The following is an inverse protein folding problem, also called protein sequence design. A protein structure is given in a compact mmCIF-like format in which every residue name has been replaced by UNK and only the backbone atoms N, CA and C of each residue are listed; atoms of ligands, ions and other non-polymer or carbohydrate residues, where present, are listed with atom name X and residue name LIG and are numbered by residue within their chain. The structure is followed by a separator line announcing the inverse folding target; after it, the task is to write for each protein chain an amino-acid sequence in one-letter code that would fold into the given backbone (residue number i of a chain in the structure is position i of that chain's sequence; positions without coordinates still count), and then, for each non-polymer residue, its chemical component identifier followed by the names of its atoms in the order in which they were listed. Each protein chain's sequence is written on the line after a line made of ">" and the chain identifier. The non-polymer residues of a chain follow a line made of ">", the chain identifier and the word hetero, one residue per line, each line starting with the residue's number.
data_IF_607716868678
#
_entry.id   IF_607716868678
#
_cell.length_a   1.000
_cell.length_b   1.000
_cell.length_c   1.000
_cell.angle_alpha   90.00
_cell.angle_beta   90.00
_cell.angle_gamma   90.00
#
_symmetry.space_group_name_H-M   'P 1'
#
loop_
_entity.id
_entity.type
_entity.pdbx_description
1 polymer ?
#
# COMPACT_ATOMS: atom_id res chain seq x y z
N UNK A 1 -56.17 -51.43 19.31
CA UNK A 1 -55.16 -50.47 19.60
C UNK A 1 -53.74 -50.45 18.55
N UNK A 2 -53.83 -49.59 17.41
CA UNK A 2 -52.96 -49.43 16.46
C UNK A 2 -52.06 -48.56 16.61
N UNK A 3 -51.10 -48.94 17.15
CA UNK A 3 -49.86 -47.56 17.35
C UNK A 3 -49.31 -47.49 15.78
N UNK A 4 -49.54 -46.06 15.18
CA UNK A 4 -49.02 -45.24 14.06
C UNK A 4 -47.73 -44.83 14.62
N UNK A 5 -46.25 -45.76 13.91
CA UNK A 5 -45.22 -44.73 13.80
C UNK A 5 -45.15 -43.99 12.99
N UNK A 6 -44.64 -42.87 13.47
CA UNK A 6 -44.23 -41.67 12.66
C UNK A 6 -42.70 -42.13 12.59
N UNK A 7 -42.75 -42.02 11.17
CA UNK A 7 -40.75 -41.74 10.80
C UNK A 7 -40.87 -40.45 10.56
N UNK A 8 -39.91 -39.94 10.93
CA UNK A 8 -39.30 -38.24 10.44
C UNK A 8 -38.14 -38.56 9.77
N UNK A 9 -38.39 -38.26 8.57
CA UNK A 9 -37.22 -38.24 7.59
C UNK A 9 -36.52 -36.99 7.56
N UNK A 10 -35.52 -36.65 8.24
CA UNK A 10 -34.33 -35.46 8.26
C UNK A 10 -33.94 -35.21 6.85
N UNK A 11 -34.35 -33.90 6.29
CA UNK A 11 -33.74 -33.97 5.20
C UNK A 11 -32.47 -33.36 5.75
N UNK A 12 -31.61 -34.07 5.38
CA UNK A 12 -29.72 -32.88 5.40
C UNK A 12 -29.91 -31.77 4.43
N UNK A 13 -30.17 -30.58 4.34
CA UNK A 13 -29.84 -30.01 3.12
C UNK A 13 -28.39 -29.37 3.58
N UNK A 14 -27.46 -30.74 2.31
CA UNK A 14 -26.11 -30.02 2.13
C UNK A 14 -25.96 -28.82 1.33
N UNK A 15 -25.90 -27.55 2.03
CA UNK A 15 -26.00 -26.06 1.05
C UNK A 15 -24.03 -26.50 1.21
N UNK A 16 -23.68 -26.75 -0.19
CA UNK A 16 -22.69 -27.21 -1.00
C UNK A 16 -22.09 -25.46 -1.24
N UNK A 17 -21.72 -24.65 -0.67
CA UNK A 17 -20.98 -23.61 -0.41
C UNK A 17 -19.68 -23.67 -1.95
N UNK A 18 -19.53 -23.88 -2.69
CA UNK A 18 -19.12 -23.27 -4.05
C UNK A 18 -17.90 -22.61 -3.46
N UNK A 19 -17.17 -22.90 -2.81
CA UNK A 19 -15.64 -22.29 -2.95
C UNK A 19 -15.12 -22.27 -4.14
N UNK A 20 -15.31 -21.43 -4.56
CA UNK A 20 -14.52 -21.16 -5.45
C UNK A 20 -12.87 -20.33 -5.55
N UNK A 21 -12.28 -21.68 -5.29
CA UNK A 21 -10.96 -21.38 -5.13
C UNK A 21 -10.13 -20.49 -6.10
N UNK A 22 -10.29 -19.34 -6.36
CA UNK A 22 -9.62 -18.77 -7.44
C UNK A 22 -7.70 -19.45 -7.68
N UNK A 23 -8.19 -20.06 -9.04
CA UNK A 23 -6.53 -20.27 -8.90
C UNK A 23 -5.14 -19.22 -9.30
N UNK A 24 -4.64 -19.05 -8.67
CA UNK A 24 -3.80 -17.82 -8.69
C UNK A 24 -2.81 -18.42 -9.75
N UNK A 25 -2.78 -17.61 -10.95
CA UNK A 25 -1.60 -17.31 -12.01
C UNK A 25 -1.08 -16.23 -11.71
N UNK A 26 0.36 -15.97 -12.83
CA UNK A 26 1.15 -14.99 -13.12
C UNK A 26 1.39 -15.48 -14.38
N UNK A 27 0.99 -14.57 -15.37
CA UNK A 27 1.14 -14.59 -16.63
C UNK A 27 2.39 -13.24 -16.31
N UNK A 28 3.54 -14.32 -16.95
CA UNK A 28 4.96 -13.60 -17.58
C UNK A 28 4.99 -13.28 -18.72
N UNK A 29 4.81 -11.96 -19.33
CA UNK A 29 5.33 -10.99 -20.43
C UNK A 29 6.47 -10.46 -20.82
N UNK A 30 6.74 -11.23 -21.42
CA UNK A 30 8.44 -10.33 -22.23
C UNK A 30 8.22 -10.13 -23.22
N UNK A 31 9.08 -10.39 -24.04
CA UNK A 31 9.14 -10.47 -25.87
C UNK A 31 8.47 -11.66 -26.60
N UNK A 32 8.75 -12.64 -26.18
CA UNK A 32 8.35 -13.95 -26.45
C UNK A 32 6.51 -14.21 -26.40
N UNK A 33 6.02 -15.13 -26.50
CA UNK A 33 5.04 -15.64 -26.37
C UNK A 33 4.85 -16.27 -24.37
N UNK A 34 3.45 -15.21 -23.70
CA UNK A 34 3.14 -14.85 -22.83
C UNK A 34 3.23 -16.67 -21.67
N UNK A 35 3.90 -16.71 -20.69
CA UNK A 35 4.14 -17.88 -20.24
C UNK A 35 3.15 -17.90 -18.77
N UNK A 36 2.19 -18.74 -18.06
CA UNK A 36 1.28 -19.34 -17.39
C UNK A 36 2.47 -19.90 -16.56
N UNK A 37 2.62 -19.47 -14.59
CA UNK A 37 2.86 -20.02 -13.40
C UNK A 37 1.72 -20.02 -12.77
N UNK A 38 2.19 -20.98 -11.64
CA UNK A 38 1.14 -20.58 -10.11
C UNK A 38 1.97 -20.61 -9.43
N UNK A 39 3.10 -20.55 -9.39
CA UNK A 39 4.44 -20.62 -8.27
C UNK A 39 5.27 -19.40 -8.92
N UNK A 40 5.56 -18.03 -7.77
CA UNK A 40 5.59 -17.07 -8.21
C UNK A 40 7.91 -16.99 -8.09
N UNK A 41 8.29 -17.61 -6.99
CA UNK A 41 9.51 -18.12 -7.24
C UNK A 41 9.94 -18.51 -8.39
N UNK A 42 9.77 -19.36 -8.96
CA UNK A 42 9.52 -19.80 -10.48
C UNK A 42 9.53 -18.80 -11.85
N UNK A 43 8.53 -18.01 -11.65
CA UNK A 43 7.93 -16.82 -12.67
C UNK A 43 9.17 -15.77 -12.50
N UNK A 44 9.77 -15.87 -11.35
CA UNK A 44 10.42 -14.92 -11.05
C UNK A 44 12.09 -14.72 -11.71
N UNK A 45 12.34 -16.44 -11.49
CA UNK A 45 13.91 -17.12 -12.05
C UNK A 45 13.37 -17.28 -13.82
N UNK A 46 12.36 -17.36 -14.07
CA UNK A 46 12.22 -17.87 -15.48
C UNK A 46 11.87 -16.49 -16.24
N UNK A 47 11.75 -15.46 -15.64
CA UNK A 47 11.93 -14.08 -15.97
C UNK A 47 13.03 -13.50 -16.90
N UNK A 48 13.33 -12.52 -17.83
CA UNK A 48 14.22 -11.72 -18.31
C UNK A 48 14.75 -10.11 -17.92
N UNK A 49 15.08 -9.59 -17.83
CA UNK A 49 15.29 -8.03 -17.59
C UNK A 49 14.49 -7.36 -17.97
N UNK A 50 13.48 -6.33 -17.44
CA UNK A 50 12.56 -6.14 -18.28
C UNK A 50 11.09 -6.15 -18.38
N UNK A 51 11.09 -8.01 -17.71
CA UNK A 51 9.55 -8.74 -18.26
C UNK A 51 8.34 -8.07 -17.51
N UNK A 52 7.47 -8.15 -17.41
CA UNK A 52 6.20 -8.19 -16.98
C UNK A 52 5.55 -9.45 -16.06
N UNK A 53 5.11 -9.24 -14.77
CA UNK A 53 4.58 -10.73 -14.45
C UNK A 53 3.27 -10.17 -13.83
N UNK A 54 2.65 -10.42 -14.14
CA UNK A 54 0.84 -10.16 -14.26
C UNK A 54 0.44 -11.08 -13.28
N UNK A 55 0.25 -10.62 -11.85
CA UNK A 55 -0.21 -11.62 -10.70
C UNK A 55 -1.60 -11.15 -10.93
N UNK A 56 -3.24 -12.59 -10.75
CA UNK A 56 -3.99 -12.84 -10.62
C UNK A 56 -4.52 -12.33 -8.45
N UNK A 57 -5.37 -12.27 -8.46
CA UNK A 57 -5.79 -11.72 -7.18
C UNK A 57 -5.79 -12.81 -6.45
N UNK A 58 -5.40 -12.85 -5.14
CA UNK A 58 -4.62 -14.17 -3.74
C UNK A 58 -3.22 -13.63 -3.78
N UNK A 59 -3.22 -14.94 -2.44
CA UNK A 59 -2.27 -14.71 -1.68
C UNK A 59 -1.13 -15.66 -2.26
N UNK A 60 0.25 -15.16 -2.89
CA UNK A 60 1.20 -16.08 -3.66
C UNK A 60 2.51 -16.43 -2.41
N UNK A 61 2.10 -17.56 -1.72
CA UNK A 61 3.26 -17.71 -1.53
C UNK A 61 4.65 -18.35 -1.62
N UNK A 62 5.81 -18.20 -0.70
CA UNK A 62 6.92 -17.81 -1.37
C UNK A 62 7.61 -18.90 0.15
N UNK A 63 8.31 -20.02 -0.03
CA UNK A 63 8.66 -20.75 0.72
C UNK A 63 10.27 -20.33 1.11
N UNK A 64 10.74 -19.45 1.95
CA UNK A 64 12.11 -18.66 2.01
C UNK A 64 11.88 -17.01 2.04
N UNK A 65 13.16 -16.62 0.90
CA UNK A 65 12.92 -14.93 0.49
C UNK A 65 12.71 -15.51 -0.79
N UNK A 66 12.02 -14.00 -1.58
CA UNK A 66 11.53 -13.56 -2.75
C UNK A 66 12.55 -12.63 -2.85
N UNK A 67 13.60 -13.20 -3.82
CA UNK A 67 15.28 -12.74 -4.70
C UNK A 67 14.47 -11.63 -6.15
N UNK A 68 14.62 -10.49 -5.63
CA UNK A 68 14.57 -9.74 -6.93
C UNK A 68 15.64 -9.78 -7.50
N UNK A 69 16.67 -9.95 -9.02
CA UNK A 69 17.58 -10.12 -8.97
C UNK A 69 18.26 -9.31 -9.90
N UNK A 70 17.21 -8.67 -10.78
CA UNK A 70 16.92 -8.04 -12.20
C UNK A 70 15.65 -7.28 -12.16
N UNK A 71 15.76 -6.21 -13.29
CA UNK A 71 14.66 -5.47 -13.58
C UNK A 71 13.36 -6.05 -14.10
N UNK A 72 12.74 -6.02 -13.00
CA UNK A 72 11.06 -6.51 -13.39
C UNK A 72 10.11 -5.74 -13.05
N UNK A 73 9.04 -5.70 -13.88
CA UNK A 73 8.13 -5.05 -13.37
C UNK A 73 6.42 -6.05 -13.17
N UNK A 74 6.23 -6.34 -11.80
CA UNK A 74 5.11 -6.75 -10.82
C UNK A 74 3.79 -5.85 -11.05
N UNK A 75 2.89 -6.37 -11.49
CA UNK A 75 1.75 -5.85 -11.57
C UNK A 75 0.41 -6.87 -11.05
N UNK A 76 -0.01 -6.49 -9.51
CA UNK A 76 -1.23 -7.28 -9.39
C UNK A 76 -2.40 -6.62 -9.92
N UNK A 77 -3.72 -7.24 -8.58
CA UNK A 77 -5.03 -7.28 -8.93
C UNK A 77 -5.51 -5.67 -8.00
N UNK A 78 -4.67 -5.37 -6.88
CA UNK A 78 -4.95 -4.19 -6.15
C UNK A 78 -4.69 -4.83 -4.83
N UNK A 79 -4.57 -3.26 -3.94
CA UNK A 79 -4.75 -4.05 -2.15
C UNK A 79 -6.41 -3.55 -1.61
N UNK A 80 -7.28 -2.96 -2.18
CA UNK A 80 -8.31 -2.69 -1.61
C UNK A 80 -9.50 -3.69 -1.35
N UNK A 81 -10.20 -4.63 -0.65
CA UNK A 81 -11.09 -5.04 -0.59
C UNK A 81 -12.39 -5.20 -1.24
N UNK A 82 -12.53 -3.46 -1.31
CA UNK A 82 -13.66 -3.48 -2.04
C UNK A 82 -13.75 -3.12 -3.56
N UNK A 83 -12.96 -2.73 -3.95
CA UNK A 83 -11.80 -2.70 -5.46
C UNK A 83 -11.87 -4.15 -6.08
N UNK A 84 -11.45 -5.08 -5.20
CA UNK A 84 -10.83 -6.32 -5.54
C UNK A 84 -12.15 -7.40 -4.92
N UNK A 85 -12.84 -7.05 -4.75
CA UNK A 85 -14.21 -7.99 -4.23
C UNK A 85 -14.19 -9.48 -5.08
N UNK A 86 -13.55 -9.01 -6.65
CA UNK A 86 -14.27 -9.66 -7.64
C UNK A 86 -13.27 -10.67 -7.86
N UNK A 87 -11.96 -10.34 -7.57
CA UNK A 87 -10.52 -10.98 -8.02
C UNK A 87 -10.05 -10.96 -6.90
N UNK A 88 -10.30 -10.84 -6.02
CA UNK A 88 -9.55 -10.85 -4.24
C UNK A 88 -8.23 -9.82 -4.49
N UNK A 89 -7.79 -9.32 -3.70
CA UNK A 89 -6.34 -8.52 -3.20
C UNK A 89 -5.01 -9.45 -3.46
N UNK A 90 -4.07 -9.10 -4.04
CA UNK A 90 -2.87 -9.33 -4.63
C UNK A 90 -2.06 -9.58 -3.10
N UNK A 91 -1.65 -10.48 -3.00
CA UNK A 91 -0.65 -10.41 -1.71
C UNK A 91 0.83 -11.30 -1.92
N UNK A 92 1.84 -10.66 -1.60
CA UNK A 92 2.92 -11.84 -1.87
C UNK A 92 3.52 -12.03 -0.24
N UNK A 93 3.31 -13.24 -0.16
CA UNK A 93 3.81 -13.84 1.74
C UNK A 93 4.87 -14.94 1.55
N UNK A 94 5.78 -14.27 1.86
CA UNK A 94 7.18 -15.14 2.08
C UNK A 94 7.55 -15.21 3.14
N UNK A 95 7.72 -17.27 3.53
CA UNK A 95 8.30 -17.07 5.04
C UNK A 95 9.86 -16.56 5.39
N UNK A 96 10.50 -16.12 4.76
CA UNK A 96 11.08 -14.73 5.14
C UNK A 96 11.00 -13.42 4.51
N UNK A 97 12.07 -12.63 3.43
CA UNK A 97 11.73 -11.54 3.29
C UNK A 97 11.91 -11.85 1.74
N UNK A 98 10.76 -10.62 1.16
CA UNK A 98 11.44 -9.97 -0.19
C UNK A 98 12.42 -9.06 -0.18
N UNK A 99 13.18 -9.30 -0.80
CA UNK A 99 14.96 -8.61 -1.06
C UNK A 99 14.83 -7.86 -2.44
N UNK A 100 15.01 -6.82 -2.55
CA UNK A 100 15.54 -6.30 -3.95
C UNK A 100 16.96 -5.80 -4.05
N UNK A 101 17.59 -6.28 -4.82
CA UNK A 101 18.98 -6.52 -4.70
C UNK A 101 19.02 -5.28 -6.13
N UNK A 102 20.44 -4.82 -5.68
CA UNK A 102 21.00 -3.63 -6.45
C UNK A 102 21.14 -4.09 -8.16
N UNK A 103 21.22 -5.21 -8.74
CA UNK A 103 20.94 -5.40 -10.26
C UNK A 103 19.19 -5.36 -10.19
N UNK A 104 18.30 -4.59 -9.40
CA UNK A 104 17.08 -5.07 -9.95
C UNK A 104 16.32 -3.67 -10.14
N UNK A 105 17.60 -3.09 -10.46
CA UNK A 105 17.54 -1.54 -10.74
C UNK A 105 16.71 -1.17 -11.60
N UNK A 106 15.43 -0.67 -11.78
CA UNK A 106 14.32 0.01 -12.64
C UNK A 106 13.18 -0.94 -12.48
N UNK A 107 13.22 -1.67 -11.58
CA UNK A 107 11.89 -1.94 -11.32
C UNK A 107 10.58 -1.74 -10.65
N UNK A 108 9.68 -2.29 -10.75
CA UNK A 108 8.41 -1.55 -10.34
C UNK A 108 7.44 -2.60 -9.47
N UNK A 109 6.50 -1.97 -8.64
CA UNK A 109 5.87 -3.21 -8.12
C UNK A 109 4.15 -2.22 -7.72
N UNK A 110 2.98 -3.01 -8.52
CA UNK A 110 1.67 -1.98 -8.84
C UNK A 110 0.46 -2.71 -7.81
N UNK A 111 0.46 -2.68 -7.25
CA UNK A 111 -1.01 -3.14 -6.82
C UNK A 111 -0.85 -4.30 -5.40
N UNK A 112 -0.10 -4.62 -5.05
CA UNK A 112 0.62 -5.64 -4.43
C UNK A 112 0.94 -5.36 -2.57
N UNK A 113 -0.36 -6.26 -2.09
CA UNK A 113 0.56 -6.10 -0.52
C UNK A 113 1.77 -7.10 -0.26
N UNK A 114 2.71 -6.48 0.36
CA UNK A 114 3.72 -7.36 0.52
C UNK A 114 3.29 -7.59 2.36
N UNK A 115 2.98 -8.96 2.34
CA UNK A 115 2.94 -9.65 4.10
C UNK A 115 3.63 -8.97 4.92
N UNK A 116 5.01 -9.83 4.62
CA UNK A 116 6.10 -9.45 5.36
C UNK A 116 7.05 -8.79 4.94
N UNK A 117 8.01 -8.74 5.54
CA UNK A 117 9.47 -7.26 5.49
C UNK A 117 9.87 -7.40 3.81
N UNK A 118 10.25 -6.38 3.13
CA UNK A 118 10.05 -5.77 2.09
C UNK A 118 11.40 -5.24 2.16
N UNK A 119 12.89 -5.75 1.59
CA UNK A 119 14.01 -5.20 2.11
C UNK A 119 14.95 -4.85 0.88
N UNK A 120 15.99 -3.61 1.13
CA UNK A 120 17.10 -3.89 -0.36
C UNK A 120 18.10 -4.40 0.52
N UNK A 121 18.44 -5.47 -0.12
CA UNK A 121 19.53 -6.60 1.15
C UNK A 121 18.92 -8.11 1.66
N UNK A 122 19.77 -8.46 2.14
CA UNK A 122 19.65 -9.51 2.34
C UNK A 122 20.13 -9.54 4.58
N UNK A 123 19.95 -8.75 4.56
CA UNK A 123 19.93 -8.22 6.26
C UNK A 123 21.44 -8.45 6.85
N UNK A 124 22.24 -9.39 6.17
CA UNK A 124 24.05 -9.12 5.76
C UNK A 124 24.45 -7.89 5.12
N UNK A 125 23.90 -7.54 4.44
CA UNK A 125 24.65 -6.48 3.02
C UNK A 125 23.69 -5.59 2.80
N UNK A 126 23.23 -4.45 2.76
CA UNK A 126 22.99 -3.38 2.14
C UNK A 126 22.94 -3.02 0.61
N UNK A 127 21.74 -3.13 -0.46
CA UNK A 127 21.89 -3.13 -1.90
C UNK A 127 21.10 -1.61 -2.27
N UNK A 128 21.59 -1.30 -3.01
CA UNK A 128 21.50 0.05 -3.74
C UNK A 128 21.12 0.10 -4.79
N UNK A 129 19.66 -0.40 -5.27
CA UNK A 129 19.01 -0.19 -6.25
C UNK A 129 18.48 1.14 -6.37
N UNK A 130 18.52 1.81 -7.80
CA UNK A 130 17.86 2.42 -8.01
C UNK A 130 16.52 2.56 -8.80
N UNK A 131 16.01 3.78 -8.96
CA UNK A 131 14.79 3.68 -10.25
C UNK A 131 13.43 3.21 -9.48
N UNK A 132 13.74 2.42 -8.35
CA UNK A 132 12.45 1.67 -7.87
C UNK A 132 11.53 2.08 -8.10
N UNK A 133 9.88 1.71 -7.78
CA UNK A 133 8.64 2.19 -7.54
C UNK A 133 7.83 1.72 -7.01
N UNK A 134 7.53 1.87 -6.21
CA UNK A 134 5.88 1.26 -5.49
C UNK A 134 4.87 1.93 -5.60
N UNK A 135 3.57 1.85 -6.92
CA UNK A 135 2.68 2.17 -6.71
C UNK A 135 1.19 1.75 -6.25
N UNK A 136 0.83 1.83 -5.36
CA UNK A 136 -0.37 1.40 -4.84
C UNK A 136 -0.28 -0.43 -4.42
N UNK A 137 0.87 -0.23 -3.35
CA UNK A 137 1.25 -1.17 -2.79
C UNK A 137 0.45 -0.95 -0.94
N UNK A 138 0.78 -2.03 -0.63
CA UNK A 138 0.43 -2.48 1.00
C UNK A 138 1.80 -2.53 1.21
N UNK A 139 2.64 -2.30 2.20
CA UNK A 139 3.12 -2.86 3.58
C UNK A 139 2.69 -3.34 4.62
N UNK A 140 2.38 -4.33 4.75
CA UNK A 140 2.01 -4.92 6.31
C UNK A 140 3.18 -5.27 7.12
N UNK A 141 4.14 -5.28 7.11
CA UNK A 141 5.42 -5.43 7.54
C UNK A 141 6.41 -3.94 7.49
N UNK A 142 8.09 -4.01 7.80
CA UNK A 142 8.65 -3.31 7.35
C UNK A 142 8.94 -3.26 5.88
N UNK A 143 9.04 -2.08 5.59
CA UNK A 143 9.61 -1.74 4.11
C UNK A 143 11.20 -0.75 4.83
N UNK A 144 12.48 -1.58 4.12
CA UNK A 144 13.76 -1.18 4.83
C UNK A 144 14.42 -1.12 3.41
N UNK A 145 14.72 0.22 3.17
CA UNK A 145 15.26 0.36 1.72
C UNK A 145 17.11 0.15 2.32
N UNK A 146 17.78 0.79 1.82
CA UNK A 146 19.51 0.44 1.25
C UNK A 146 19.79 1.33 0.99
N UNK A 147 20.90 1.88 2.07
CA UNK A 147 22.47 3.03 1.75
C UNK A 147 22.49 3.39 -0.06
N UNK A 148 22.00 4.66 -0.13
CA UNK A 148 22.31 4.88 -1.74
C UNK A 148 21.08 4.68 -2.49
N UNK A 149 20.55 4.20 -2.53
CA UNK A 149 19.39 3.60 -3.09
C UNK A 149 18.33 4.41 -3.36
N UNK A 150 17.44 4.22 -4.94
CA UNK A 150 16.65 5.31 -4.86
C UNK A 150 14.85 5.06 -5.35
N UNK A 151 14.48 5.33 -4.56
CA UNK A 151 12.94 4.85 -4.65
C UNK A 151 12.20 6.12 -4.91
N UNK A 152 10.71 5.32 -5.59
CA UNK A 152 9.65 6.10 -5.65
C UNK A 152 8.42 5.71 -4.98
N UNK A 153 7.85 6.28 -3.98
CA UNK A 153 6.63 5.45 -3.35
C UNK A 153 5.08 6.48 -3.42
N UNK A 154 3.97 5.58 -4.13
CA UNK A 154 3.00 6.92 -4.14
C UNK A 154 1.88 5.80 -4.30
N UNK A 155 0.91 6.52 -4.08
CA UNK A 155 -0.02 5.99 -3.33
C UNK A 155 -0.12 4.79 -2.15
N UNK A 156 0.70 4.48 -1.81
CA UNK A 156 1.20 3.37 -0.80
C UNK A 156 0.44 3.61 0.40
N UNK A 157 0.23 2.14 1.33
CA UNK A 157 -0.20 2.38 2.80
C UNK A 157 1.04 1.33 3.07
N UNK A 158 1.22 2.44 4.50
CA UNK A 158 2.26 1.78 5.36
C UNK A 158 1.29 0.81 6.88
N UNK A 159 1.32 -0.07 7.06
CA UNK A 159 1.15 -0.62 8.15
C UNK A 159 2.17 -0.95 9.15
N UNK A 160 3.42 -0.38 8.94
CA UNK A 160 4.24 -0.82 9.46
C UNK A 160 5.52 0.34 8.75
N UNK A 161 6.72 0.36 9.12
CA UNK A 161 7.78 1.04 9.32
C UNK A 161 8.26 1.22 7.49
N UNK A 162 8.28 2.27 7.02
CA UNK A 162 9.28 2.68 6.03
C UNK A 162 11.00 3.05 6.72
N UNK A 163 11.56 2.34 6.50
CA UNK A 163 13.51 2.91 7.36
C UNK A 163 13.98 2.81 6.39
N UNK A 164 14.45 4.37 5.88
CA UNK A 164 15.47 4.74 4.96
C UNK A 164 17.14 4.26 4.81
N UNK A 165 17.03 3.46 5.92
CA UNK A 165 18.72 3.06 6.02
C UNK A 165 19.83 4.05 5.19
N UNK A 166 19.66 5.23 5.35
CA UNK A 166 20.40 6.08 4.51
C UNK A 166 20.40 5.98 2.78
N UNK A 167 19.20 5.40 2.39
CA UNK A 167 18.52 5.79 1.18
C UNK A 167 17.83 6.79 1.04
N UNK A 168 17.78 7.09 -0.40
CA UNK A 168 16.57 8.23 -1.14
C UNK A 168 15.45 8.06 -1.39
N UNK A 169 14.32 8.55 -0.90
CA UNK A 169 12.98 8.01 -1.22
C UNK A 169 12.12 9.63 -1.71
N UNK A 170 11.05 9.46 -2.67
CA UNK A 170 9.97 10.51 -2.88
C UNK A 170 9.08 9.62 -2.70
N UNK A 171 8.02 9.75 -1.75
CA UNK A 171 6.99 10.06 -0.86
C UNK A 171 5.93 10.62 -1.44
N UNK A 172 5.14 10.09 -1.89
CA UNK A 172 3.59 11.11 -2.46
C UNK A 172 2.38 10.72 -2.31
N UNK A 173 1.14 11.08 -1.85
CA UNK A 173 -0.40 10.54 -2.05
C UNK A 173 -0.50 8.97 -0.44
N UNK A 174 0.61 9.04 -0.07
CA UNK A 174 1.00 7.63 0.89
C UNK A 174 -0.07 7.85 2.57
N UNK A 175 -0.45 6.85 2.44
CA UNK A 175 -0.81 6.82 4.07
C UNK A 175 0.05 5.93 4.82
N UNK A 176 0.34 5.97 6.07
CA UNK A 176 1.05 5.83 6.98
C UNK A 176 0.31 5.31 8.39
N UNK A 177 -0.31 4.09 8.89
CA UNK A 177 -1.06 3.77 9.58
C UNK A 177 0.01 3.30 10.92
N UNK A 178 -0.26 3.40 12.05
CA UNK A 178 0.78 2.40 13.32
C UNK A 178 -0.31 2.31 14.46
N UNK A 179 -0.59 0.85 14.21
CA UNK A 179 -1.53 0.94 15.45
C UNK A 179 -0.63 0.54 16.77
N UNK A 180 -0.70 1.29 17.65
CA UNK A 180 -0.49 1.24 18.69
C UNK A 180 1.14 1.27 19.74
N UNK A 181 2.01 1.66 19.50
CA UNK A 181 2.68 2.63 20.61
C UNK A 181 3.61 4.02 20.38
N UNK A 182 3.65 4.32 21.41
CA UNK A 182 4.17 5.79 21.74
C UNK A 182 5.67 6.00 21.14
N UNK A 183 6.43 4.49 20.48
CA UNK A 183 7.76 4.95 20.31
C UNK A 183 7.72 4.60 18.62
N UNK A 184 6.62 4.21 17.95
CA UNK A 184 7.09 4.26 16.47
C UNK A 184 7.50 4.98 15.64
N UNK A 185 8.47 5.11 15.20
CA UNK A 185 8.80 5.99 13.79
C UNK A 185 8.43 5.64 12.41
N UNK A 186 7.03 5.30 11.99
CA UNK A 186 6.85 4.94 10.86
C UNK A 186 7.64 5.36 9.54
N UNK A 187 8.54 6.53 9.83
CA UNK A 187 8.99 7.11 8.59
C UNK A 187 10.26 7.34 9.43
N UNK A 188 11.98 6.52 8.98
CA UNK A 188 12.70 6.63 9.86
C UNK A 188 14.12 6.88 9.03
N UNK A 189 14.92 7.21 9.77
CA UNK A 189 16.53 7.10 9.25
C UNK A 189 17.00 7.14 7.57
N UNK A 190 16.46 8.09 7.00
CA UNK A 190 16.71 8.50 5.93
C UNK A 190 18.30 9.31 6.15
N UNK A 191 19.31 9.07 4.72
CA UNK A 191 20.37 10.10 4.41
C UNK A 191 20.06 11.28 4.98
N UNK A 192 20.93 12.39 4.41
CA UNK A 192 20.88 14.00 4.62
C UNK A 192 20.16 14.42 3.38
N UNK A 193 18.89 14.70 3.35
CA UNK A 193 18.36 15.36 2.15
C UNK A 193 17.57 14.24 1.61
N UNK A 194 17.69 12.57 2.12
CA UNK A 194 17.43 11.64 1.24
C UNK A 194 15.31 11.20 1.56
N UNK A 195 14.99 12.04 2.24
CA UNK A 195 13.61 12.02 2.31
C UNK A 195 12.85 13.15 1.65
N UNK A 196 12.19 12.97 0.51
CA UNK A 196 10.81 14.16 0.48
C UNK A 196 9.39 13.57 0.45
N UNK A 197 8.60 14.06 1.00
CA UNK A 197 7.39 13.53 1.54
C UNK A 197 6.18 14.95 0.88
N UNK A 198 5.34 14.54 0.32
CA UNK A 198 4.16 15.21 0.08
C UNK A 198 2.69 14.62 -0.16
N UNK A 199 2.02 15.47 0.47
CA UNK A 199 0.39 15.21 0.49
C UNK A 199 0.02 13.65 0.81
N UNK A 200 1.09 13.55 2.24
CA UNK A 200 0.90 11.96 3.00
C UNK A 200 -0.30 12.44 4.37
N UNK A 201 -0.75 11.71 4.32
CA UNK A 201 -1.58 11.25 5.98
C UNK A 201 -0.61 10.47 6.59
N UNK A 202 -0.37 10.94 8.15
CA UNK A 202 0.30 9.89 8.78
C UNK A 202 -0.23 10.01 10.11
N UNK A 203 -1.30 8.67 10.29
CA UNK A 203 -1.72 8.45 11.33
C UNK A 203 -0.92 7.82 13.09
N UNK A 204 -0.93 8.72 13.95
CA UNK A 204 -0.10 8.30 15.32
C UNK A 204 1.19 8.10 14.93
N UNK A 205 1.93 8.77 13.68
CA UNK A 205 3.37 8.44 13.29
C UNK A 205 3.87 9.83 13.31
N UNK A 206 5.35 9.45 13.49
CA UNK A 206 6.52 10.63 13.09
C UNK A 206 7.29 10.95 11.76
N UNK A 207 7.93 11.52 11.36
CA UNK A 207 9.26 11.77 10.69
C UNK A 207 10.09 11.65 12.04
N UNK A 208 11.33 10.70 11.73
CA UNK A 208 12.42 10.60 12.64
C UNK A 208 13.83 10.62 12.14
N UNK A 209 14.75 11.31 12.40
CA UNK A 209 16.27 10.81 12.21
C UNK A 209 16.64 10.93 10.98
N UNK A 210 15.47 11.80 9.92
CA UNK A 210 16.37 12.10 8.64
C UNK A 210 16.58 13.54 8.40
N UNK A 211 17.85 13.69 8.47
CA UNK A 211 18.23 14.96 8.34
C UNK A 211 18.22 15.62 7.08
N UNK A 212 17.75 16.86 6.51
CA UNK A 212 17.53 17.57 5.79
C UNK A 212 16.40 17.12 5.10
N UNK A 213 15.06 16.38 5.83
CA UNK A 213 13.99 16.21 5.26
C UNK A 213 13.27 17.29 4.64
N UNK A 214 12.45 17.02 2.96
CA UNK A 214 11.83 17.69 2.63
C UNK A 214 9.94 17.27 3.60
N UNK A 215 9.68 17.84 4.06
CA UNK A 215 7.92 17.54 4.50
C UNK A 215 6.85 18.48 4.22
N UNK A 216 6.26 18.56 3.26
CA UNK A 216 5.27 19.53 2.73
C UNK A 216 3.49 19.19 2.57
N UNK A 217 3.04 19.54 2.38
CA UNK A 217 1.38 19.56 2.37
C UNK A 217 0.71 18.17 3.52
N UNK A 218 1.16 17.59 4.38
CA UNK A 218 0.82 16.34 4.98
C UNK A 218 0.13 16.92 6.01
N UNK A 219 -0.39 15.70 6.43
CA UNK A 219 -1.38 15.70 7.88
C UNK A 219 -0.83 14.56 9.03
N UNK A 220 -0.27 15.16 10.55
CA UNK A 220 0.15 14.35 11.52
C UNK A 220 -0.72 14.21 12.21
N UNK A 221 -1.33 12.91 12.35
CA UNK A 221 -2.70 13.09 13.47
C UNK A 221 -2.21 12.67 15.02
N UNK A 222 -0.35 12.50 14.99
CA UNK A 222 0.18 12.40 16.81
C UNK A 222 -0.07 13.40 17.54
N UNK A 223 -0.71 12.78 18.74
CA UNK A 223 -1.23 13.55 19.97
C UNK A 223 -0.31 13.49 21.12
N UNK A 224 0.75 12.35 21.66
CA UNK A 224 1.35 12.61 22.10
C UNK A 224 2.63 12.72 22.03
N UNK A 225 3.30 13.44 20.86
CA UNK A 225 4.54 14.23 21.06
C UNK A 225 4.87 14.68 19.60
N UNK A 226 5.72 15.52 19.23
CA UNK A 226 6.27 16.20 17.75
C UNK A 226 6.37 15.33 17.14
N UNK A 227 5.36 15.76 15.60
CA UNK A 227 5.41 14.97 14.57
C UNK A 227 6.54 14.73 13.93
N UNK A 228 7.85 15.84 14.28
CA UNK A 228 9.19 15.74 13.47
C UNK A 228 10.35 15.25 14.76
N UNK A 229 11.30 14.43 14.73
CA UNK A 229 11.82 14.47 15.79
C UNK A 229 13.37 13.95 15.02
N UNK A 230 14.65 14.57 15.76
CA UNK A 230 16.05 14.44 15.75
C UNK A 230 16.02 14.13 13.57
N UNK A 231 15.35 15.33 13.20
CA UNK A 231 15.61 15.11 11.67
C UNK A 231 16.38 16.90 11.39
N UNK A 232 17.54 17.20 12.06
CA UNK A 232 18.23 18.56 12.00
C UNK A 232 18.05 18.98 10.58
N UNK A 233 18.24 20.47 10.31
CA UNK A 233 18.34 20.11 8.71
C UNK A 233 17.28 20.78 7.67
N UNK A 234 15.61 19.60 8.78
CA UNK A 234 14.34 19.51 7.60
C UNK A 234 13.80 21.30 6.86
N UNK A 235 13.09 20.42 6.32
CA UNK A 235 12.29 21.91 5.68
C UNK A 235 11.06 21.29 5.59
N UNK A 236 10.68 22.37 6.26
CA UNK A 236 8.85 21.46 6.82
C UNK A 236 7.75 22.56 6.73
N UNK A 237 6.84 22.47 5.71
CA UNK A 237 5.91 23.94 5.22
C UNK A 237 4.50 23.09 5.05
N UNK A 238 3.26 23.70 5.42
CA UNK A 238 2.13 23.37 5.29
C UNK A 238 1.36 22.20 5.70
N UNK A 239 1.74 22.16 6.20
CA UNK A 239 1.42 20.89 7.13
C UNK A 239 0.64 20.77 8.24
N UNK A 240 -0.46 20.06 8.10
CA UNK A 240 -1.36 20.02 9.68
C UNK A 240 -1.12 19.01 10.58
N UNK A 241 -0.78 19.55 11.83
CA UNK A 241 -0.43 18.57 12.78
C UNK A 241 -1.47 18.52 14.13
N UNK A 242 -2.01 17.43 14.76
CA UNK A 242 -2.77 17.63 16.13
C UNK A 242 -1.97 18.21 16.96
N UNK A 243 -0.81 17.89 16.98
CA UNK A 243 0.01 18.32 18.31
C UNK A 243 0.62 19.42 18.46
N UNK A 244 0.78 20.02 19.41
CA UNK A 244 0.42 22.00 19.46
C UNK A 244 2.41 22.27 19.20
N UNK A 245 3.12 21.10 19.38
CA UNK A 245 4.70 21.43 18.92
C UNK A 245 5.27 20.72 17.80
N UNK A 246 5.58 21.34 16.47
CA UNK A 246 5.84 21.25 15.50
C UNK A 246 7.17 19.92 15.34
N UNK A 247 8.30 20.58 15.82
CA UNK A 247 9.37 19.57 16.29
C UNK A 247 9.64 19.41 17.50
N UNK A 248 10.87 18.09 17.51
CA UNK A 248 11.39 18.10 19.05
C UNK A 248 12.87 17.75 18.44
N UNK A 249 13.90 18.21 19.61
CA UNK A 249 14.86 17.34 19.43
C UNK A 249 16.03 18.03 18.05
N UNK A 250 15.39 18.69 17.73
CA UNK A 250 15.78 19.19 16.27
C UNK A 250 15.79 20.98 16.00
N UNK A 251 17.03 21.45 15.01
CA UNK A 251 16.84 22.51 14.43
C UNK A 251 16.37 22.45 13.05
N UNK A 252 14.94 22.93 12.70
CA UNK A 252 15.40 22.99 11.16
C UNK A 252 15.29 24.13 10.47
N UNK A 253 15.62 23.98 8.94
CA UNK A 253 16.37 24.70 8.45
C UNK A 253 15.42 26.14 7.91
N UNK A 254 14.13 25.54 7.49
CA UNK A 254 13.15 26.15 7.38
C UNK A 254 11.34 25.96 7.97
N UNK A 255 10.83 26.30 8.61
CA UNK A 255 9.03 26.40 9.07
C UNK A 255 8.44 27.04 8.34
N UNK A 256 7.28 26.94 7.64
CA UNK A 256 6.11 27.45 7.38
C UNK A 256 4.80 27.15 6.77
N UNK A 257 3.78 27.69 6.99
CA UNK A 257 2.61 27.88 6.75
C UNK A 257 1.82 26.57 7.58
N UNK A 258 2.79 25.69 8.25
CA UNK A 258 2.26 24.58 9.53
C UNK A 258 1.05 25.44 10.24
N UNK A 259 0.05 24.31 10.32
CA UNK A 259 -0.99 24.63 11.59
C UNK A 259 -0.75 23.68 12.41
N UNK A 260 -1.27 23.98 13.44
CA UNK A 260 -0.41 23.48 15.01
C UNK A 260 -1.91 23.26 15.79
N UNK A 261 -1.92 21.53 16.63
CA UNK A 261 -3.17 21.71 17.58
C UNK A 261 -4.70 21.37 16.75
N UNK A 262 -4.90 21.13 15.58
CA UNK A 262 -6.03 20.34 15.21
C UNK A 262 -6.31 19.35 15.81
N UNK A 263 -7.52 19.16 16.38
CA UNK A 263 -8.14 18.11 16.93
C UNK A 263 -8.54 16.92 16.15
N UNK A 264 -7.95 15.62 16.36
CA UNK A 264 -8.30 14.58 15.17
C UNK A 264 -9.76 14.62 15.05
N UNK A 265 -10.90 15.41 15.41
CA UNK A 265 -12.34 15.03 15.06
C UNK A 265 -12.98 16.23 14.19
N UNK A 266 -11.65 17.47 14.16
CA UNK A 266 -12.12 18.77 13.13
C UNK A 266 -11.18 18.40 11.86
N UNK A 267 -10.42 17.18 11.73
CA UNK A 267 -9.68 16.94 10.61
C UNK A 267 -10.34 15.89 9.45
N UNK A 268 -11.01 14.99 9.70
CA UNK A 268 -11.50 14.11 8.86
C UNK A 268 -12.83 13.68 8.70
N UNK A 269 -13.50 13.30 7.93
CA UNK A 269 -14.86 12.72 7.44
C UNK A 269 -15.49 11.65 8.74
N UNK A 270 -14.72 10.37 8.58
CA UNK A 270 -14.87 9.39 9.66
C UNK A 270 -13.24 8.48 9.58
N UNK A 271 -12.82 9.03 10.78
CA UNK A 271 -11.17 8.34 11.40
C UNK A 271 -11.70 8.63 13.14
N UNK A 272 -12.14 7.53 13.53
CA UNK A 272 -12.11 7.92 15.38
C UNK A 272 -11.53 7.43 15.82
N UNK A 273 -10.40 6.47 15.68
CA UNK A 273 -9.97 5.15 16.55
C UNK A 273 -8.60 5.59 16.31
N UNK A 274 -7.55 6.49 15.56
CA UNK A 274 -6.60 6.51 14.84
C UNK A 274 -6.08 5.35 14.81
N UNK A 275 -6.57 4.42 14.21
CA UNK A 275 -5.77 3.30 13.33
C UNK A 275 -6.40 2.83 12.35
N UNK A 276 -6.17 3.43 10.96
CA UNK A 276 -6.49 3.21 9.91
C UNK A 276 -7.34 1.98 9.45
N UNK A 277 -8.06 1.46 9.09
CA UNK A 277 -8.48 0.54 8.22
C UNK A 277 -9.36 1.35 6.64
N UNK A 278 -9.58 -0.27 6.36
CA UNK A 278 -10.56 0.37 4.67
C UNK A 278 -11.71 1.03 5.12
N UNK A 279 -12.30 1.09 6.25
CA UNK A 279 -13.94 1.78 6.70
C UNK A 279 -13.79 2.90 7.04
N UNK A 280 -12.33 3.13 7.15
CA UNK A 280 -12.21 5.10 7.28
C UNK A 280 -12.36 5.86 6.39
N UNK A 281 -12.77 7.20 6.45
CA UNK A 281 -12.91 7.86 6.01
C UNK A 281 -12.32 9.07 5.89
N UNK A 282 -10.49 8.92 5.83
CA UNK A 282 -9.94 9.88 6.08
C UNK A 282 -9.71 11.06 4.72
N UNK A 283 -11.00 11.46 4.19
CA UNK A 283 -10.72 12.93 3.35
C UNK A 283 -11.31 13.88 4.50
N UNK A 284 -10.63 14.98 4.12
CA UNK A 284 -10.80 16.14 4.94
C UNK A 284 -12.54 16.26 5.18
N UNK A 285 -12.78 16.83 6.39
CA UNK A 285 -14.60 17.25 6.26
C UNK A 285 -14.35 18.67 5.84
N UNK A 286 -15.54 19.12 5.01
CA UNK A 286 -15.72 20.45 4.69
C UNK A 286 -15.02 21.83 5.29
N UNK A 287 -15.37 21.88 6.95
CA UNK A 287 -14.68 22.70 7.76
C UNK A 287 -13.82 22.39 7.97
N UNK A 288 -12.63 21.47 7.53
CA UNK A 288 -11.78 20.96 8.35
C UNK A 288 -10.50 22.43 7.79
N UNK A 289 -9.88 22.73 8.92
CA UNK A 289 -8.56 23.73 8.03
C UNK A 289 -7.32 23.66 7.14
N UNK A 290 -7.34 22.08 7.02
CA UNK A 290 -6.54 21.61 6.23
C UNK A 290 -7.20 22.10 4.44
N UNK A 291 -8.13 22.35 4.59
CA UNK A 291 -8.83 22.47 2.91
C UNK A 291 -8.53 23.69 2.46
N UNK A 292 -7.52 23.43 1.10
CA UNK A 292 -6.82 24.86 0.57
C UNK A 292 -5.77 24.80 0.95
N UNK A 293 -5.51 24.21 1.85
CA UNK A 293 -4.37 24.76 3.15
C UNK A 293 -2.45 24.69 2.61
N UNK A 294 -2.98 23.50 1.65
CA UNK A 294 -1.35 23.47 0.39
C UNK A 294 -0.75 24.23 -0.25
N UNK A 295 0.82 24.31 -0.81
CA UNK A 295 1.17 25.68 -1.03
C UNK A 295 0.82 25.23 -2.72
N UNK A 296 -0.10 24.48 -3.60
CA UNK A 296 -0.96 24.75 -4.64
C UNK A 296 -2.24 24.80 -4.87
N UNK A 297 -2.94 25.35 -3.28
CA UNK A 297 -4.08 25.89 -3.16
C UNK A 297 -4.88 24.56 -3.12
N UNK A 298 -4.70 23.15 -3.22
CA UNK A 298 -5.35 21.67 -3.10
C UNK A 298 -5.22 21.65 -1.19
N UNK A 299 -5.97 20.17 -1.07
CA UNK A 299 -5.98 20.22 0.65
C UNK A 299 -4.76 19.27 1.09
N UNK A 300 -4.34 19.79 1.90
CA UNK A 300 -3.42 19.01 2.97
C UNK A 300 -3.83 17.43 2.86
N UNK A 301 -2.46 16.41 3.15
CA UNK A 301 -3.06 14.56 3.10
C UNK A 301 -2.96 14.16 1.73
N UNK A 302 -3.38 12.86 1.95
CA UNK A 302 -3.57 12.19 0.76
C UNK A 302 -4.65 12.27 -0.18
N UNK A 303 -5.53 12.90 -0.15
CA UNK A 303 -6.34 13.51 -0.78
C UNK A 303 -6.43 14.57 -1.68
N UNK A 304 -5.52 15.35 -1.02
CA UNK A 304 -5.27 16.74 -1.57
C UNK A 304 -4.52 16.21 -3.44
N UNK A 305 -4.30 17.27 -3.90
CA UNK A 305 -3.72 17.40 -5.09
C UNK A 305 -4.76 17.54 -6.06
N UNK A 306 -4.30 17.64 -7.59
CA UNK A 306 -4.87 17.73 -8.79
C UNK A 306 -5.31 15.90 -9.09
N UNK A 307 -4.57 14.95 -8.86
CA UNK A 307 -4.67 13.56 -8.66
C UNK A 307 -4.69 12.92 -7.55
N UNK A 308 -5.75 13.14 -6.65
CA UNK A 308 -5.47 12.39 -5.42
C UNK A 308 -5.29 10.80 -5.48
N UNK A 309 -4.76 10.59 -4.03
CA UNK A 309 -4.91 8.79 -3.95
C UNK A 309 -6.59 8.49 -3.97
N UNK A 310 -6.33 7.04 -4.68
CA UNK A 310 -7.53 6.50 -5.08
C UNK A 310 -8.40 5.57 -3.97
N UNK A 311 -9.16 5.52 -3.29
CA UNK A 311 -9.46 5.26 -2.61
C UNK A 311 -9.72 3.32 -2.38
N UNK A 312 -9.35 3.16 -2.21
CA UNK A 312 -8.74 1.53 -2.01
C UNK A 312 -7.21 1.33 -2.97
N UNK A 313 -6.74 2.15 -3.15
CA UNK A 313 -5.71 1.80 -4.16
C UNK A 313 -5.78 0.96 -5.79
N UNK A 314 -6.79 1.26 -6.42
CA UNK A 314 -6.76 0.64 -7.27
C UNK A 314 -6.34 0.75 -8.21
N UNK A 315 -5.82 0.08 -9.09
CA UNK A 315 -4.28 -0.10 -10.03
C UNK A 315 -5.45 0.54 -11.32
N UNK A 316 -4.23 1.24 -12.26
CA UNK A 316 -4.96 2.08 -13.26
C UNK A 316 -5.24 0.84 -14.54
N UNK A 317 -5.39 -0.38 -14.32
CA UNK A 317 -5.38 -1.60 -15.27
C UNK A 317 -6.84 -1.52 -15.47
N UNK A 318 -7.55 -2.03 -16.05
CA UNK A 318 -8.65 -2.98 -16.35
C UNK A 318 -8.79 -3.53 -15.20
N UNK A 319 -10.04 -3.76 -14.56
CA UNK A 319 -10.29 -4.52 -13.86
C UNK A 319 -11.42 -4.93 -13.44
N UNK A 320 -12.09 -6.23 -12.96
CA UNK A 320 -13.27 -6.47 -12.86
C UNK A 320 -14.40 -6.23 -11.82
N UNK A 321 -15.10 -5.36 -11.93
CA UNK A 321 -16.34 -4.51 -10.95
C UNK A 321 -17.09 -5.50 -10.39
N UNK A 322 -17.79 -6.22 -11.56
CA UNK A 322 -18.47 -7.47 -10.56
C UNK A 322 -18.32 -8.48 -11.64
N UNK A 323 -18.85 -9.65 -12.06
CA UNK A 323 -18.91 -10.84 -12.47
C UNK A 323 -19.90 -12.28 -11.58
N UNK A 324 -20.67 -12.13 -12.54
CA UNK A 324 -21.64 -13.37 -12.42
C UNK A 324 -21.92 -14.27 -13.16
N UNK A 325 -21.28 -15.04 -13.30
CA UNK A 325 -21.88 -16.37 -14.28
C UNK A 325 -22.67 -17.58 -13.58
N UNK A 326 -23.50 -18.20 -14.45
CA UNK A 326 -24.95 -19.02 -14.32
C UNK A 326 -23.75 -20.25 -13.99
N UNK A 327 -24.66 -20.73 -13.01
CA UNK A 327 -24.13 -22.26 -12.46
C UNK A 327 -24.00 -23.03 -14.01
N UNK A 328 -24.80 -23.17 -14.44
CA UNK A 328 -25.33 -23.94 -15.53
C UNK A 328 -26.12 -23.05 -17.00
N UNK A 329 -26.18 -23.83 -18.08
CA UNK A 329 -26.71 -23.22 -19.31
C UNK A 329 -28.41 -23.16 -18.94
N UNK A 330 -28.62 -22.16 -20.07
CA UNK A 330 -30.02 -22.06 -19.91
C UNK A 330 -30.58 -22.91 -20.39
N UNK A 331 -31.90 -23.16 -21.12
CA UNK A 331 -32.90 -24.12 -21.73
C UNK A 331 -32.37 -23.98 -23.57
N UNK A 332 -31.53 -23.23 -24.04
CA UNK A 332 -31.09 -23.05 -25.35
C UNK A 332 -29.75 -23.43 -25.70
N UNK A 333 -28.94 -23.88 -23.95
CA UNK A 333 -27.91 -23.89 -23.93
C UNK A 333 -26.81 -22.96 -23.44
N UNK A 334 -27.31 -22.00 -23.81
CA UNK A 334 -26.19 -20.37 -23.39
C UNK A 334 -25.79 -20.81 -21.86
N UNK A 335 -24.84 -20.42 -21.95
CA UNK A 335 -24.39 -19.92 -20.21
C UNK A 335 -24.13 -18.32 -19.73
N UNK A 336 -25.20 -17.97 -19.29
CA UNK A 336 -25.04 -16.49 -18.90
C UNK A 336 -24.24 -15.68 -18.11
N UNK A 337 -23.27 -15.09 -18.81
CA UNK A 337 -22.25 -14.60 -18.23
C UNK A 337 -22.78 -12.51 -18.39
N UNK A 338 -22.22 -12.52 -16.86
CA UNK A 338 -22.20 -10.52 -16.64
C UNK A 338 -20.94 -10.00 -16.35
N UNK A 339 -20.38 -9.30 -16.86
CA UNK A 339 -19.51 -8.75 -16.33
C UNK A 339 -19.16 -7.55 -16.45
N UNK A 340 -18.37 -6.63 -15.39
CA UNK A 340 -18.53 -5.03 -15.37
C UNK A 340 -16.90 -5.10 -15.41
N UNK A 341 -16.46 -4.13 -16.39
CA UNK A 341 -15.37 -3.75 -16.16
C UNK A 341 -15.13 -2.98 -15.70
N UNK A 342 -13.91 -1.85 -15.14
CA UNK A 342 -13.59 -0.38 -15.01
C UNK A 342 -12.17 -0.21 -15.28
N UNK A 343 -11.71 0.53 -16.04
CA UNK A 343 -9.89 1.40 -15.75
C UNK A 343 -10.26 2.47 -15.30
N UNK A 344 -9.07 3.26 -14.57
CA UNK A 344 -9.02 4.39 -14.08
C UNK A 344 -8.32 5.35 -14.92
N UNK A 345 -8.56 6.67 -15.75
CA UNK A 345 -7.83 7.48 -16.52
C UNK A 345 -6.79 7.87 -15.43
N UNK A 346 -5.88 7.90 -16.27
CA UNK A 346 -4.36 8.59 -15.32
C UNK A 346 -4.40 9.71 -15.26
#
# INVERSE_FOLDING_TARGET
>A
MRTKTLSLTSAVLLLSTSISAQLQRIVLQGSGAPQVFTDLGAAVVAAQPGDKLYLSGGTFSVTGDLVVDKPLHFIGAGIGPDSSSVTNTTAISTSGETQVLTAATGSSFTGIRFSNVMQYGDGSANYSPTGIVFQRCEFGSYANLGAGSETSIDECLFRHRLYGNDGIAVVTRCIFTFGGTATHQPISAFGTGGLTMDHCTVIQGRVSNSPGAHVSNCIFTREGSAPFWQSNGAVITNNLCVYTALVSNMTPAAESGNLLGVPVPEIFISEADQNYDWTDDIHLQPTSAGVNMAADGTDVGTYGTSSPYKPGAVPFNPHFRSATIAPATDVNGDLPVNIRVAAQTH
#
